data_IF_387944762521
#
_entry.id   IF_387944762521
#
_cell.length_a   1.000
_cell.length_b   1.000
_cell.length_c   1.000
_cell.angle_alpha   90.00
_cell.angle_beta   90.00
_cell.angle_gamma   90.00
#
_symmetry.space_group_name_H-M   'P 1'
#
loop_
_entity.id
_entity.type
_entity.pdbx_description
1 polymer ?
#
# COMPACT_ATOMS: atom_id res chain seq x y z
N UNK A 1 3.88 -35.98 -52.19
CA UNK A 1 2.84 -34.94 -51.45
C UNK A 1 3.18 -34.80 -50.03
N UNK A 2 4.22 -33.75 -49.23
CA UNK A 2 4.71 -33.56 -47.80
C UNK A 2 3.49 -32.51 -47.77
N UNK A 3 2.83 -32.65 -46.33
CA UNK A 3 2.00 -31.85 -46.09
C UNK A 3 3.11 -31.34 -44.93
N UNK A 4 3.41 -30.12 -44.59
CA UNK A 4 3.75 -29.59 -43.82
C UNK A 4 3.05 -29.02 -43.23
N UNK A 5 2.81 -29.53 -41.54
CA UNK A 5 1.77 -29.13 -40.40
C UNK A 5 2.40 -28.25 -39.95
N UNK A 6 2.16 -26.62 -39.93
CA UNK A 6 2.79 -25.34 -39.46
C UNK A 6 2.02 -25.11 -37.84
N UNK A 7 3.07 -25.71 -36.56
CA UNK A 7 2.58 -25.52 -35.62
C UNK A 7 2.60 -23.82 -34.99
N UNK A 8 1.47 -23.35 -35.03
CA UNK A 8 1.21 -22.24 -34.74
C UNK A 8 1.27 -22.32 -33.38
N UNK A 9 2.57 -21.88 -32.82
CA UNK A 9 2.73 -21.86 -31.21
C UNK A 9 2.39 -20.53 -30.84
N UNK A 10 1.12 -20.21 -30.09
CA UNK A 10 0.78 -18.88 -29.93
C UNK A 10 1.71 -18.90 -28.44
N UNK A 11 2.19 -17.38 -28.61
CA UNK A 11 2.95 -17.16 -27.42
C UNK A 11 1.73 -16.44 -26.46
N UNK A 12 1.25 -17.31 -25.47
CA UNK A 12 0.56 -16.61 -24.34
C UNK A 12 1.44 -15.64 -23.41
N UNK A 13 1.33 -14.52 -24.02
CA UNK A 13 1.83 -12.87 -23.26
C UNK A 13 1.30 -13.10 -21.87
N UNK A 14 1.91 -13.33 -20.86
CA UNK A 14 1.08 -13.73 -19.19
C UNK A 14 1.66 -12.07 -19.12
N UNK A 15 1.06 -10.90 -18.88
CA UNK A 15 1.09 -9.76 -18.44
C UNK A 15 1.21 -10.26 -16.94
N UNK A 16 2.55 -10.86 -16.48
CA UNK A 16 3.24 -10.32 -15.21
C UNK A 16 3.18 -9.00 -14.41
N UNK A 17 2.50 -9.41 -13.17
CA UNK A 17 2.30 -8.15 -12.67
C UNK A 17 3.54 -8.15 -12.06
N UNK A 18 4.45 -7.11 -11.83
CA UNK A 18 5.36 -7.20 -11.02
C UNK A 18 4.95 -7.15 -9.77
N UNK A 19 5.64 -7.78 -8.98
CA UNK A 19 5.23 -7.57 -7.38
C UNK A 19 6.06 -6.48 -7.05
N UNK A 20 5.87 -5.44 -6.00
CA UNK A 20 6.64 -4.93 -5.58
C UNK A 20 8.07 -4.70 -4.86
N UNK A 21 9.02 -3.76 -5.08
CA UNK A 21 10.53 -3.56 -4.38
C UNK A 21 10.42 -3.79 -3.12
N UNK A 22 10.73 -4.45 -2.06
CA UNK A 22 10.41 -4.54 -0.90
C UNK A 22 12.05 -4.25 0.13
N UNK A 23 12.13 -3.27 0.47
CA UNK A 23 13.25 -3.10 1.69
C UNK A 23 13.35 -2.89 2.97
N UNK A 24 13.40 -4.16 3.47
CA UNK A 24 13.34 -3.90 5.52
C UNK A 24 11.85 -4.31 5.61
N UNK A 25 11.04 -4.87 4.53
CA UNK A 25 9.63 -5.33 4.74
C UNK A 25 9.63 -6.72 5.35
N UNK A 26 9.42 -7.77 6.56
CA UNK A 26 9.12 -8.50 7.06
C UNK A 26 8.34 -9.44 5.54
N UNK A 27 8.47 -10.61 5.73
CA UNK A 27 7.94 -11.46 4.56
C UNK A 27 6.22 -11.77 4.58
N UNK A 28 5.88 -11.66 5.86
CA UNK A 28 4.78 -11.72 6.13
C UNK A 28 3.25 -10.50 6.32
N UNK A 29 4.16 -9.16 6.04
CA UNK A 29 3.78 -8.02 5.53
C UNK A 29 3.65 -7.81 4.29
N UNK A 30 4.83 -8.34 3.12
CA UNK A 30 4.60 -8.32 2.05
C UNK A 30 3.75 -9.11 1.22
N UNK A 31 3.02 -10.20 1.87
CA UNK A 31 1.91 -10.64 1.47
C UNK A 31 0.33 -9.72 1.51
N UNK A 32 0.47 -8.96 2.38
CA UNK A 32 -0.35 -7.69 2.47
C UNK A 32 -0.40 -6.65 1.79
N UNK A 33 0.61 -6.58 1.11
CA UNK A 33 1.18 -5.54 0.52
C UNK A 33 1.02 -6.17 -1.26
N UNK A 34 1.06 -6.66 -1.66
CA UNK A 34 1.75 -7.20 -3.14
C UNK A 34 0.32 -7.22 -3.56
N UNK A 35 -0.82 -7.00 -3.38
CA UNK A 35 -2.19 -6.95 -4.02
C UNK A 35 -2.38 -5.63 -4.35
N UNK A 36 -1.66 -4.61 -4.00
CA UNK A 36 -2.23 -3.10 -3.66
C UNK A 36 -1.67 -2.13 -5.28
N UNK A 37 -1.08 -2.70 -6.17
CA UNK A 37 -0.34 -1.99 -7.31
C UNK A 37 0.81 -1.24 -6.39
N UNK A 38 1.71 -1.53 -5.56
CA UNK A 38 2.49 -0.61 -5.25
C UNK A 38 4.01 -0.66 -6.09
N UNK A 39 4.78 0.19 -6.17
CA UNK A 39 6.11 0.71 -7.06
C UNK A 39 7.25 -0.11 -6.12
N UNK A 40 6.96 0.33 -4.93
CA UNK A 40 7.67 0.35 -3.59
C UNK A 40 7.37 -0.16 -2.97
N UNK A 41 8.13 -0.47 -1.41
CA UNK A 41 7.49 -0.27 0.23
C UNK A 41 8.83 -0.49 0.48
N UNK A 42 8.98 0.37 1.37
CA UNK A 42 10.16 0.36 2.77
C UNK A 42 9.82 0.50 4.09
N UNK A 43 10.31 -0.22 5.00
CA UNK A 43 9.98 0.40 6.67
C UNK A 43 10.89 0.28 6.91
N UNK A 44 11.25 1.41 7.86
CA UNK A 44 12.62 2.24 8.65
C UNK A 44 11.85 2.48 9.67
N UNK A 45 12.16 2.50 11.01
CA UNK A 45 12.16 3.05 12.22
C UNK A 45 10.12 2.69 12.14
N UNK A 46 9.46 1.81 12.10
CA UNK A 46 7.96 2.13 12.18
C UNK A 46 7.50 2.94 10.59
N UNK A 47 8.21 3.47 10.34
CA UNK A 47 7.50 4.23 9.14
C UNK A 47 7.66 3.63 7.76
N UNK A 48 5.93 3.13 7.15
CA UNK A 48 5.83 2.30 6.05
C UNK A 48 5.75 3.28 4.97
N UNK A 49 6.93 3.37 4.13
CA UNK A 49 6.78 4.20 3.04
C UNK A 49 6.72 3.48 2.01
N UNK A 50 5.60 3.71 0.82
CA UNK A 50 5.11 3.27 0.10
C UNK A 50 4.88 4.20 -0.86
N UNK A 51 5.27 3.82 -2.56
CA UNK A 51 4.86 4.33 -3.76
C UNK A 51 4.13 3.76 -4.46
N UNK A 52 2.75 4.10 -5.11
CA UNK A 52 1.64 3.75 -6.59
C UNK A 52 2.62 4.24 -7.36
N UNK A 53 2.31 3.24 -8.38
CA UNK A 53 2.56 3.79 -10.54
C UNK A 53 1.58 4.60 -10.09
N UNK A 54 1.56 5.66 -10.01
CA UNK A 54 0.26 6.62 -10.10
C UNK A 54 1.20 7.79 -10.54
N UNK A 55 0.04 9.05 -11.61
CA UNK A 55 1.27 10.38 -11.27
C UNK A 55 0.61 10.65 -10.23
N UNK A 56 -0.82 10.97 -9.80
CA UNK A 56 -1.30 11.36 -8.54
C UNK A 56 -1.92 10.76 -7.34
N UNK A 57 -1.40 10.48 -6.31
CA UNK A 57 -2.32 9.81 -5.09
C UNK A 57 -3.26 10.75 -4.70
N UNK A 58 -4.63 10.35 -5.16
CA UNK A 58 -5.82 10.98 -4.61
C UNK A 58 -6.10 10.90 -3.54
N UNK A 59 -7.11 11.44 -2.73
CA UNK A 59 -7.63 11.39 -1.22
C UNK A 59 -8.36 10.31 -1.18
N UNK A 60 -9.17 9.94 -2.88
CA UNK A 60 -9.40 9.13 -2.77
C UNK A 60 -9.18 7.05 -2.53
N UNK A 61 -8.11 7.59 -3.36
CA UNK A 61 -7.08 6.28 -3.56
C UNK A 61 -6.67 6.07 -2.88
N UNK A 62 -5.80 6.99 -1.54
CA UNK A 62 -5.43 7.57 -0.34
C UNK A 62 -6.27 6.28 0.94
N UNK A 63 -7.19 7.10 0.88
CA UNK A 63 -8.46 6.35 1.93
C UNK A 63 -8.85 5.21 1.48
N UNK A 64 -8.97 4.33 0.68
CA UNK A 64 -9.13 3.24 -0.03
C UNK A 64 -7.89 2.57 0.62
N UNK A 65 -6.84 2.52 0.27
CA UNK A 65 -5.48 2.29 0.50
C UNK A 65 -5.45 2.23 1.93
N UNK A 66 -5.29 3.00 2.51
CA UNK A 66 -5.46 2.88 4.43
C UNK A 66 -6.30 1.81 5.07
N UNK A 67 -7.77 1.81 4.21
CA UNK A 67 -9.02 1.04 4.29
C UNK A 67 -8.53 -0.74 4.26
N UNK A 68 -8.25 -0.73 3.41
CA UNK A 68 -8.46 -1.69 3.00
C UNK A 68 -7.14 -2.86 2.82
N UNK A 69 -6.08 -2.04 2.79
CA UNK A 69 -4.48 -2.27 2.38
C UNK A 69 -4.04 -2.24 3.80
N UNK A 70 -4.06 -1.27 4.88
CA UNK A 70 -3.90 -1.74 6.08
C UNK A 70 -4.46 -2.05 7.32
N UNK A 71 -5.74 -1.03 7.26
CA UNK A 71 -6.44 -1.37 8.82
C UNK A 71 -7.09 -3.05 8.34
N UNK A 72 -7.81 -2.97 7.18
CA UNK A 72 -8.36 -3.89 7.40
C UNK A 72 -7.52 -5.39 7.07
N UNK A 73 -6.30 -5.39 6.72
CA UNK A 73 -5.50 -6.42 6.63
C UNK A 73 -4.91 -6.73 8.18
N UNK A 74 -4.91 -5.84 9.02
CA UNK A 74 -4.63 -6.27 10.54
C UNK A 74 -6.19 -6.84 11.14
N UNK A 75 -6.65 -6.20 11.01
CA UNK A 75 -8.39 -6.98 11.68
C UNK A 75 -8.85 -8.45 10.90
N UNK A 76 -7.96 -8.97 9.66
CA UNK A 76 -8.27 -10.56 8.97
C UNK A 76 -7.20 -10.84 9.30
N UNK A 77 -5.75 -10.51 9.50
CA UNK A 77 -4.66 -11.24 9.18
C UNK A 77 -3.79 -10.51 10.42
N UNK A 78 -3.66 -10.25 11.55
CA UNK A 78 -2.91 -9.78 12.78
C UNK A 78 -1.92 -10.41 12.49
N UNK A 79 -1.87 -11.66 12.77
CA UNK A 79 -0.13 -12.21 12.60
C UNK A 79 0.82 -12.02 11.42
N UNK A 80 0.04 -11.22 10.41
CA UNK A 80 1.22 -10.67 9.36
C UNK A 80 1.64 -9.18 10.19
N UNK A 81 1.47 -8.76 10.98
CA UNK A 81 1.92 -7.30 11.69
C UNK A 81 2.45 -7.83 13.07
N UNK A 82 2.32 -9.29 13.69
CA UNK A 82 3.38 -9.53 14.61
C UNK A 82 5.06 -9.03 14.72
N UNK A 83 5.00 -8.07 15.60
CA UNK A 83 6.78 -7.97 16.24
C UNK A 83 6.53 -6.92 15.19
N UNK A 84 5.94 -6.20 14.18
CA UNK A 84 5.97 -4.98 13.31
C UNK A 84 5.95 -3.96 14.14
N UNK A 85 6.45 -2.58 14.44
CA UNK A 85 6.38 -1.70 14.86
C UNK A 85 6.14 -0.56 13.72
N UNK A 86 4.69 -0.40 13.66
CA UNK A 86 4.23 0.39 12.40
C UNK A 86 3.43 1.45 12.86
N UNK A 87 4.10 2.77 13.29
CA UNK A 87 3.53 3.87 13.96
C UNK A 87 3.15 4.55 12.29
N UNK A 88 3.55 4.81 11.09
CA UNK A 88 2.95 6.14 10.73
C UNK A 88 3.57 4.95 8.76
N UNK A 89 1.83 5.26 8.20
CA UNK A 89 2.20 4.94 6.52
C UNK A 89 2.00 6.25 5.50
N UNK A 90 3.21 6.39 4.93
CA UNK A 90 3.20 7.12 3.99
C UNK A 90 3.26 6.34 2.22
N UNK A 91 2.24 7.22 1.58
CA UNK A 91 1.78 6.62 0.35
C UNK A 91 1.67 7.83 -0.96
N UNK A 92 3.16 7.53 -1.34
CA UNK A 92 3.81 8.22 -2.15
C UNK A 92 2.73 8.14 -4.33
N UNK A 93 3.36 9.22 -5.11
CA UNK A 93 3.04 8.76 -6.36
C UNK A 93 4.13 7.68 -7.00
N UNK A 94 3.97 8.16 -7.97
CA UNK A 94 4.92 7.05 -8.86
C UNK A 94 6.60 7.91 -8.97
N UNK A 95 6.76 9.40 -8.84
CA UNK A 95 7.98 10.31 -8.70
C UNK A 95 8.28 10.34 -7.07
N UNK A 96 7.42 10.19 -5.83
CA UNK A 96 8.17 9.70 -4.45
C UNK A 96 7.52 11.40 -4.22
N UNK A 97 7.15 12.09 -4.60
CA UNK A 97 7.06 13.44 -4.69
C UNK A 97 5.67 13.85 -3.69
N UNK A 98 4.62 13.67 -3.79
CA UNK A 98 3.30 13.73 -3.40
C UNK A 98 2.54 12.36 -3.27
N UNK A 99 2.03 12.16 -2.18
CA UNK A 99 0.85 12.37 -1.27
C UNK A 99 0.12 12.22 0.04
N UNK A 100 -0.28 11.48 0.85
CA UNK A 100 -0.22 11.60 2.19
C UNK A 100 0.38 10.79 3.35
N UNK A 101 0.57 11.13 4.13
CA UNK A 101 1.00 10.32 5.62
C UNK A 101 -0.25 9.76 6.78
N UNK A 102 -0.05 8.60 7.27
CA UNK A 102 -1.27 8.64 8.34
C UNK A 102 -0.67 8.43 9.27
N UNK A 103 -1.26 8.61 10.57
CA UNK A 103 -0.33 8.41 11.33
C UNK A 103 -1.44 7.06 12.09
N UNK A 104 -0.49 6.17 12.52
CA UNK A 104 -1.01 4.91 12.99
C UNK A 104 -0.66 4.67 14.23
N UNK A 105 0.18 5.07 14.67
CA UNK A 105 0.21 5.17 16.43
C UNK A 105 -1.25 5.03 17.25
N UNK A 106 -1.05 3.72 17.92
CA UNK A 106 -2.03 3.33 19.53
C UNK A 106 -3.30 2.75 18.56
N UNK A 107 -4.40 2.58 18.72
CA UNK A 107 -5.21 1.57 18.40
C UNK A 107 -6.14 2.15 17.13
N UNK A 108 -5.47 3.26 16.35
CA UNK A 108 -6.25 4.01 15.36
C UNK A 108 -7.23 2.68 14.24
N UNK A 109 -6.42 2.13 14.02
CA UNK A 109 -7.21 0.97 13.41
C UNK A 109 -8.23 0.17 13.60
N UNK A 110 -7.96 0.23 14.55
CA UNK A 110 -9.10 -0.63 15.73
C UNK A 110 -10.29 0.26 15.78
N UNK A 111 -10.28 1.51 16.48
CA UNK A 111 -11.05 3.04 16.20
C UNK A 111 -12.03 3.17 15.08
N UNK A 112 -11.16 2.71 13.68
CA UNK A 112 -11.89 3.03 12.58
C UNK A 112 -12.97 1.70 12.14
N UNK A 113 -12.80 0.38 12.59
CA UNK A 113 -13.13 -0.74 12.45
C UNK A 113 -14.40 -0.25 13.25
N UNK A 114 -14.87 0.05 14.39
CA UNK A 114 -15.78 0.26 15.26
C UNK A 114 -17.18 1.48 15.00
N UNK A 115 -16.48 2.44 13.83
CA UNK A 115 -17.52 3.22 13.00
C UNK A 115 -18.27 2.72 12.44
N UNK A 116 -17.64 1.40 11.47
CA UNK A 116 -18.63 0.70 10.93
C UNK A 116 -18.66 1.68 9.34
N UNK A 117 -18.69 3.05 9.22
CA UNK A 117 -19.01 3.72 8.08
C UNK A 117 -18.04 5.31 8.34
N UNK A 118 -18.47 5.94 7.16
CA UNK A 118 -17.64 7.75 7.21
C UNK A 118 -15.94 7.24 7.82
N UNK A 119 -15.41 6.22 7.19
CA UNK A 119 -13.99 6.01 7.10
C UNK A 119 -13.05 7.23 6.60
N UNK A 120 -13.62 7.49 5.89
CA UNK A 120 -12.67 8.52 4.73
C UNK A 120 -12.40 9.82 6.16
N UNK A 121 -13.78 10.44 6.77
CA UNK A 121 -13.38 11.39 7.62
C UNK A 121 -12.92 11.27 8.95
N UNK A 122 -12.66 9.92 9.21
CA UNK A 122 -11.76 9.43 10.53
C UNK A 122 -10.38 9.40 10.07
N UNK A 123 -10.10 9.13 8.81
CA UNK A 123 -8.43 9.27 8.02
C UNK A 123 -8.08 9.93 7.97
N UNK A 124 -8.92 11.15 7.16
CA UNK A 124 -8.61 12.29 7.20
C UNK A 124 -7.83 13.42 8.61
N UNK A 125 -8.35 12.84 9.51
CA UNK A 125 -8.15 13.65 11.52
C UNK A 125 -6.55 12.83 11.48
N UNK A 126 -6.25 12.19 10.87
CA UNK A 126 -5.13 11.27 11.19
C UNK A 126 -3.67 12.01 10.12
N UNK A 127 -4.27 11.98 9.06
CA UNK A 127 -3.42 12.36 7.57
C UNK A 127 -3.08 14.08 7.50
N UNK A 128 -2.16 13.69 6.78
CA UNK A 128 -0.82 15.05 6.63
C UNK A 128 -0.81 14.78 4.70
N UNK A 129 -0.68 15.95 4.64
CA UNK A 129 -0.16 16.15 2.92
C UNK A 129 1.30 15.99 2.84
N UNK A 130 1.54 15.65 1.81
CA UNK A 130 3.15 15.24 1.67
C UNK A 130 3.43 15.91 0.51
N UNK A 131 4.73 16.84 0.31
CA UNK A 131 4.78 17.84 -0.56
C UNK A 131 6.96 17.51 -1.01
N UNK A 132 6.76 17.51 -2.02
CA UNK A 132 8.26 16.85 -2.33
C UNK A 132 8.75 15.95 -1.94
N UNK A 133 8.30 14.71 -1.49
CA UNK A 133 9.01 13.78 -0.57
C UNK A 133 8.72 14.11 0.87
N UNK A 134 8.68 15.22 1.17
CA UNK A 134 8.83 15.40 2.65
C UNK A 134 7.11 15.74 3.12
N UNK A 135 6.53 14.62 4.63
CA UNK A 135 5.45 14.91 4.84
C UNK A 135 5.44 15.45 6.49
N UNK A 136 4.96 16.24 6.84
CA UNK A 136 5.07 16.90 8.08
C UNK A 136 4.87 15.95 9.12
N UNK A 137 5.23 15.96 10.17
CA UNK A 137 4.65 15.39 11.63
C UNK A 137 2.77 16.27 11.97
N UNK A 138 2.30 15.38 12.15
CA UNK A 138 0.98 15.89 12.69
C UNK A 138 1.16 16.52 14.00
N UNK A 139 -0.08 17.70 14.03
CA UNK A 139 0.12 18.80 15.11
C UNK A 139 -0.29 17.88 16.20
#
# INVERSE_FOLDING_TARGET
MKKLLALLIGAASTLAIAAPEFKNVPAPLQKSLGHHGLKTAQLDNGVLRLQMDKPEITELVYSTFIYHGICAEQWRSPERFTGVQLNRVVLLNATGAQGFAFDLRGDVCVQMGELGKNFRTFIGQYTVKCDAGTCPQRP
#
